data_IF_895032615484
#
_entry.id   IF_895032615484
#
_cell.length_a   1.000
_cell.length_b   1.000
_cell.length_c   1.000
_cell.angle_alpha   90.00
_cell.angle_beta   90.00
_cell.angle_gamma   90.00
#
_symmetry.space_group_name_H-M   'P 1'
#
loop_
_entity.id
_entity.type
_entity.pdbx_description
1 polymer ?
#
# COMPACT_ATOMS: atom_id res chain seq x y z
N UNK A 1 18.43 -10.18 22.84
CA UNK A 1 18.47 -9.64 21.71
C UNK A 1 18.48 -10.91 20.61
N UNK A 2 17.79 -10.67 19.31
CA UNK A 2 18.20 -11.68 18.60
C UNK A 2 18.52 -11.05 17.40
N UNK A 3 20.10 -11.81 16.90
CA UNK A 3 20.76 -11.02 15.73
C UNK A 3 20.13 -11.91 14.33
N UNK A 4 20.40 -11.10 13.58
CA UNK A 4 19.27 -11.64 12.04
C UNK A 4 20.47 -12.25 11.10
N UNK A 5 20.29 -13.80 10.64
CA UNK A 5 21.08 -14.07 10.17
C UNK A 5 20.92 -14.41 8.52
N UNK A 6 22.03 -14.41 7.99
CA UNK A 6 21.69 -14.37 6.10
C UNK A 6 22.47 -15.24 5.99
N UNK A 7 22.14 -16.59 5.04
CA UNK A 7 23.23 -17.42 4.80
C UNK A 7 23.95 -17.53 5.54
N UNK A 8 24.05 -17.86 7.17
CA UNK A 8 24.57 -18.78 7.92
C UNK A 8 25.85 -17.67 8.28
N UNK A 9 25.65 -16.04 8.11
CA UNK A 9 26.71 -15.29 8.41
C UNK A 9 26.06 -14.39 9.63
N UNK A 10 26.12 -13.75 10.67
CA UNK A 10 25.78 -12.55 11.27
C UNK A 10 25.32 -11.45 9.96
N UNK A 11 24.11 -11.46 9.98
CA UNK A 11 23.67 -10.13 9.64
C UNK A 11 24.28 -8.55 10.04
N UNK A 12 25.22 -7.66 9.35
CA UNK A 12 25.96 -6.44 9.16
C UNK A 12 25.12 -5.84 8.25
N UNK A 13 23.98 -4.83 8.91
CA UNK A 13 23.25 -3.87 8.15
C UNK A 13 24.42 -2.36 7.60
N UNK A 14 25.06 -2.94 6.69
CA UNK A 14 25.47 -1.58 5.89
C UNK A 14 24.95 -0.55 5.31
N UNK A 15 23.90 -0.84 5.57
CA UNK A 15 23.29 0.32 5.11
C UNK A 15 23.18 1.75 6.05
N UNK A 16 23.58 2.86 5.82
CA UNK A 16 23.61 3.97 6.31
C UNK A 16 22.15 3.99 6.31
N UNK A 17 21.27 4.74 7.47
CA UNK A 17 19.96 5.79 7.90
C UNK A 17 19.81 6.42 7.13
N UNK A 18 20.04 6.51 5.74
CA UNK A 18 19.44 7.35 5.15
C UNK A 18 18.52 8.53 5.89
N UNK A 19 19.19 9.69 6.76
CA UNK A 19 17.93 10.32 7.42
C UNK A 19 17.55 11.65 6.32
N UNK A 20 16.28 10.61 5.25
CA UNK A 20 15.48 11.63 4.67
C UNK A 20 14.62 12.41 5.57
N UNK A 21 14.61 13.35 5.25
CA UNK A 21 13.47 14.59 5.69
C UNK A 21 12.28 13.66 5.99
N UNK A 22 11.69 14.08 7.36
CA UNK A 22 10.55 13.66 7.39
C UNK A 22 9.31 14.06 6.72
N UNK A 23 8.66 13.93 6.00
CA UNK A 23 7.63 14.90 5.05
C UNK A 23 6.27 14.06 5.88
N UNK A 24 5.89 15.60 6.27
CA UNK A 24 4.62 15.45 6.62
C UNK A 24 3.31 15.18 5.58
N UNK A 25 2.80 14.21 5.51
CA UNK A 25 1.57 13.77 4.67
C UNK A 25 0.49 14.42 5.09
N UNK A 26 0.20 15.21 4.36
CA UNK A 26 -1.07 16.23 4.86
C UNK A 26 -2.18 15.23 4.54
N UNK A 27 -3.05 14.61 5.18
CA UNK A 27 -3.98 14.04 4.45
C UNK A 27 -5.40 15.08 4.02
N UNK A 28 -5.21 15.04 2.54
CA UNK A 28 -6.61 16.11 1.60
C UNK A 28 -7.58 15.48 1.57
N UNK A 29 -8.52 15.34 2.61
CA UNK A 29 -9.83 14.74 2.34
C UNK A 29 -10.73 15.10 1.40
N UNK A 30 -10.74 16.36 1.10
CA UNK A 30 -11.49 16.78 0.19
C UNK A 30 -10.94 16.15 -1.79
N UNK A 31 -9.24 15.98 -1.96
CA UNK A 31 -8.66 15.38 -3.17
C UNK A 31 -9.53 13.72 -3.05
N UNK A 32 -9.61 13.04 -1.57
CA UNK A 32 -9.98 11.55 -2.11
C UNK A 32 -11.69 11.80 -1.90
N UNK A 33 -12.22 12.62 -1.97
CA UNK A 33 -13.75 12.98 -1.99
C UNK A 33 -14.10 13.49 -3.53
N UNK A 34 -13.09 14.13 -3.73
CA UNK A 34 -13.22 14.54 -5.67
C UNK A 34 -12.89 13.47 -6.38
N UNK A 35 -12.01 12.61 -6.22
CA UNK A 35 -11.81 11.48 -7.13
C UNK A 35 -13.10 10.35 -6.93
N UNK A 36 -13.45 9.92 -5.46
CA UNK A 36 -14.37 9.05 -5.50
C UNK A 36 -15.90 9.67 -6.42
N UNK A 37 -16.12 10.82 -6.15
CA UNK A 37 -17.64 11.41 -7.09
C UNK A 37 -16.87 11.48 -8.45
N UNK A 38 -15.91 11.87 -8.77
CA UNK A 38 -15.37 11.70 -10.42
C UNK A 38 -15.52 10.08 -10.70
N UNK A 39 -15.12 9.00 -10.04
CA UNK A 39 -15.12 7.91 -10.24
C UNK A 39 -16.69 7.39 -10.25
N UNK A 40 -17.02 7.79 -12.14
CA UNK A 40 -18.62 6.89 -11.97
C UNK A 40 -18.78 5.64 -11.87
N UNK A 41 -19.80 5.34 -10.67
CA UNK A 41 -19.69 3.93 -10.50
C UNK A 41 -19.68 2.88 -11.84
N UNK A 42 -18.83 1.95 -12.01
CA UNK A 42 -19.00 1.12 -12.55
C UNK A 42 -19.52 0.16 -12.35
N UNK A 43 -20.79 -0.35 -12.35
CA UNK A 43 -21.17 -1.52 -12.17
C UNK A 43 -20.36 -2.93 -12.58
N UNK A 44 -19.02 -2.82 -11.55
CA UNK A 44 -18.58 -4.53 -11.98
C UNK A 44 -19.38 -4.83 -11.44
N UNK A 45 -19.64 -6.25 -12.64
CA UNK A 45 -20.60 -6.88 -12.71
C UNK A 45 -19.14 -8.67 -12.11
N UNK A 46 -19.44 -8.84 -10.83
CA UNK A 46 -18.40 -9.83 -10.62
C UNK A 46 -18.84 -11.13 -10.98
N UNK A 47 -17.79 -11.50 -11.95
CA UNK A 47 -17.94 -13.05 -12.35
C UNK A 47 -16.75 -14.12 -11.79
N UNK A 48 -17.56 -15.23 -11.05
CA UNK A 48 -16.48 -16.29 -11.11
C UNK A 48 -17.25 -17.33 -12.02
N UNK A 49 -16.15 -18.33 -12.59
CA UNK A 49 -16.65 -19.77 -12.91
C UNK A 49 -18.08 -19.37 -13.58
N UNK A 50 -18.37 -18.24 -14.64
CA UNK A 50 -19.44 -18.20 -15.35
C UNK A 50 -21.00 -17.71 -14.04
N UNK A 51 -20.48 -17.50 -13.01
CA UNK A 51 -21.73 -16.90 -11.94
C UNK A 51 -21.60 -15.38 -11.30
N UNK A 52 -22.87 -14.57 -12.09
CA UNK A 52 -22.41 -13.31 -11.66
C UNK A 52 -23.07 -13.17 -10.03
N UNK A 53 -22.41 -12.65 -9.45
CA UNK A 53 -22.72 -12.13 -8.14
C UNK A 53 -23.19 -10.49 -8.26
N UNK A 54 -24.59 -10.24 -7.18
CA UNK A 54 -24.57 -8.81 -7.16
C UNK A 54 -24.50 -8.87 -5.56
N UNK A 55 -23.98 -7.43 -5.87
CA UNK A 55 -23.14 -6.66 -4.63
C UNK A 55 -24.07 -6.37 -3.32
#
# INVERSE_FOLDING_TARGET
MSSLIYRGHTYDQHKECAKKPAVQLTYRRQAYQTRQAEVRPMMVQLKYRGVAYTH
#
